data_IF_087565890510
#
_entry.id   IF_087565890510
#
_cell.length_a   1.000
_cell.length_b   1.000
_cell.length_c   1.000
_cell.angle_alpha   90.00
_cell.angle_beta   90.00
_cell.angle_gamma   90.00
#
_symmetry.space_group_name_H-M   'P 1'
#
loop_
_entity.id
_entity.type
_entity.pdbx_description
1 polymer ?
#
# COMPACT_ATOMS: atom_id res chain seq x y z
N UNK A 1 3.17 28.75 -2.48
CA UNK A 1 3.75 27.80 -1.74
C UNK A 1 4.59 26.36 -2.74
N UNK A 2 6.00 25.92 -2.76
CA UNK A 2 6.38 24.79 -3.07
C UNK A 2 6.28 24.01 -2.41
N UNK A 3 5.30 23.28 -2.82
CA UNK A 3 4.80 21.76 -2.05
C UNK A 3 5.50 20.91 -2.35
N UNK A 4 6.68 20.50 -1.48
CA UNK A 4 7.59 19.30 -1.70
C UNK A 4 6.76 18.11 -0.83
N UNK A 5 6.77 16.91 -1.49
CA UNK A 5 5.92 15.11 -1.61
C UNK A 5 6.85 14.96 0.22
N UNK A 6 8.18 14.90 0.16
CA UNK A 6 9.06 14.40 0.98
C UNK A 6 8.50 14.73 2.62
N UNK A 7 7.52 15.91 2.41
CA UNK A 7 7.32 16.89 3.80
C UNK A 7 5.81 15.63 4.21
N UNK A 8 5.00 15.78 3.17
CA UNK A 8 3.75 14.72 3.67
C UNK A 8 4.04 13.66 4.01
N UNK A 9 5.26 12.74 3.18
CA UNK A 9 5.69 11.55 3.62
C UNK A 9 6.13 11.39 4.73
N UNK A 10 7.35 12.07 5.33
CA UNK A 10 7.77 11.75 6.44
C UNK A 10 7.20 11.97 8.15
N UNK A 11 6.32 13.48 7.40
CA UNK A 11 5.19 14.09 8.90
C UNK A 11 4.79 13.46 9.85
N UNK A 12 4.15 12.00 8.86
CA UNK A 12 3.59 11.12 10.13
C UNK A 12 4.69 10.36 11.02
N UNK A 13 6.02 10.11 10.45
CA UNK A 13 7.24 9.16 10.93
C UNK A 13 7.21 10.16 12.20
N UNK A 14 7.78 11.19 11.86
CA UNK A 14 8.38 12.42 12.63
C UNK A 14 7.48 12.74 13.49
N UNK A 15 6.65 12.95 13.79
CA UNK A 15 5.72 13.01 14.89
C UNK A 15 5.70 11.22 15.51
N UNK A 16 5.43 10.32 15.03
CA UNK A 16 5.51 9.50 15.66
C UNK A 16 6.83 8.60 16.37
N UNK A 17 8.22 9.28 16.08
CA UNK A 17 9.45 9.30 16.54
C UNK A 17 9.07 10.26 18.21
N UNK A 18 8.76 11.54 17.88
CA UNK A 18 8.50 12.38 18.94
C UNK A 18 7.40 12.08 19.91
N UNK A 19 6.43 11.23 19.64
CA UNK A 19 5.39 10.25 20.30
C UNK A 19 6.46 9.25 21.26
N UNK A 20 7.35 8.63 20.57
CA UNK A 20 7.93 7.71 21.67
C UNK A 20 8.60 8.12 22.53
N UNK A 21 8.92 9.51 22.56
CA UNK A 21 9.71 9.93 23.75
C UNK A 21 9.04 10.94 24.62
N UNK A 22 7.71 11.62 24.87
CA UNK A 22 6.95 12.18 25.46
C UNK A 22 6.18 11.55 26.16
N UNK A 23 6.16 11.88 27.38
CA UNK A 23 4.96 10.50 28.64
C UNK A 23 3.75 10.00 27.40
N UNK A 24 3.17 8.44 28.04
CA UNK A 24 2.37 7.94 27.36
C UNK A 24 1.22 8.93 27.13
N UNK A 25 0.52 9.52 28.27
CA UNK A 25 -0.50 10.46 28.12
C UNK A 25 -0.24 11.67 26.45
N UNK A 26 0.50 12.43 26.53
CA UNK A 26 1.01 13.18 25.36
C UNK A 26 1.06 12.91 24.03
N UNK A 27 1.64 12.03 23.96
CA UNK A 27 2.17 10.46 22.60
C UNK A 27 0.99 10.14 21.49
N UNK A 28 -0.38 9.95 22.13
CA UNK A 28 -1.36 10.07 21.38
C UNK A 28 -1.61 10.98 20.60
N UNK A 29 -2.12 12.45 21.61
CA UNK A 29 -2.11 13.71 20.96
C UNK A 29 -0.65 14.40 19.92
N UNK A 30 0.43 14.04 20.17
CA UNK A 30 1.06 14.43 19.48
C UNK A 30 0.89 13.50 18.33
N UNK A 31 0.89 12.26 18.01
CA UNK A 31 0.35 11.21 16.72
C UNK A 31 -1.07 12.07 15.97
N UNK A 32 -1.87 12.63 16.64
CA UNK A 32 -3.03 13.23 16.50
C UNK A 32 -2.33 14.22 15.92
N UNK A 33 -1.66 15.02 16.26
CA UNK A 33 -1.48 16.35 15.64
C UNK A 33 -0.44 16.01 14.41
N UNK A 34 0.56 15.39 14.74
CA UNK A 34 1.08 14.60 13.18
C UNK A 34 0.08 14.24 11.89
N UNK A 35 -1.02 13.96 12.24
CA UNK A 35 -1.66 13.12 11.45
C UNK A 35 -2.17 14.48 10.67
N UNK A 36 -2.94 15.18 11.89
CA UNK A 36 -3.37 15.93 11.58
C UNK A 36 -3.21 17.38 10.21
N UNK A 37 -1.78 17.57 10.84
CA UNK A 37 -0.95 18.17 9.62
C UNK A 37 -0.60 17.66 8.48
N UNK A 38 -0.68 16.39 8.36
CA UNK A 38 -0.58 15.67 7.72
C UNK A 38 -1.94 15.73 6.43
N UNK A 39 -3.12 15.63 6.84
CA UNK A 39 -4.26 15.86 6.57
C UNK A 39 -4.11 17.58 5.75
N UNK A 40 -4.28 18.19 6.94
CA UNK A 40 -3.89 19.68 6.27
C UNK A 40 -3.25 20.05 5.28
N UNK A 41 -1.41 19.08 5.20
CA UNK A 41 -0.82 19.14 4.01
C UNK A 41 -1.23 18.25 2.73
N UNK A 42 -1.93 17.58 2.92
CA UNK A 42 -2.75 16.11 1.88
C UNK A 42 -4.21 17.60 1.12
N UNK A 43 -4.83 18.26 2.30
CA UNK A 43 -5.86 18.98 1.59
C UNK A 43 -5.10 20.62 0.79
N UNK A 44 -3.90 20.75 1.30
CA UNK A 44 -3.43 22.19 0.38
C UNK A 44 -2.39 21.20 -1.07
N UNK A 45 -2.39 20.20 -1.17
CA UNK A 45 -2.31 19.67 -2.60
C UNK A 45 -2.89 19.46 -3.28
N UNK A 46 -4.35 19.09 -2.62
CA UNK A 46 -5.36 19.12 -3.65
C UNK A 46 -5.96 20.01 -4.09
N UNK A 47 -6.11 20.94 -3.31
CA UNK A 47 -6.29 22.62 -3.58
C UNK A 47 -5.35 23.31 -4.56
N UNK A 48 -3.88 22.68 -4.44
CA UNK A 48 -3.40 23.49 -5.17
C UNK A 48 -2.37 22.52 -6.94
N UNK A 49 -3.40 21.50 -6.89
CA UNK A 49 -3.02 20.63 -8.08
C UNK A 49 -3.94 21.15 -9.76
N UNK A 50 -2.94 20.86 -10.46
CA UNK A 50 -3.73 21.64 -11.82
C UNK A 50 -4.23 20.17 -11.81
N UNK A 51 -5.52 20.21 -12.38
CA UNK A 51 -6.25 18.31 -13.59
C UNK A 51 -6.10 19.11 -14.72
N UNK A 52 -5.96 20.49 -14.80
CA UNK A 52 -5.63 20.77 -16.73
C UNK A 52 -4.26 20.24 -17.25
N UNK A 53 -3.27 20.94 -16.45
CA UNK A 53 -1.71 20.43 -16.52
C UNK A 53 -1.49 19.20 -17.39
N UNK A 54 -2.14 17.77 -16.96
CA UNK A 54 -1.76 16.41 -16.90
C UNK A 54 -0.60 16.24 -16.41
N UNK A 55 -0.20 15.04 -16.43
CA UNK A 55 0.87 14.68 -16.12
C UNK A 55 1.26 14.13 -14.21
N UNK A 56 2.73 14.11 -14.13
CA UNK A 56 3.02 14.18 -13.11
C UNK A 56 3.37 15.48 -12.52
N UNK A 57 2.46 15.69 -10.88
CA UNK A 57 2.84 16.84 -10.64
C UNK A 57 4.49 16.65 -9.35
N UNK A 58 4.43 17.71 -8.79
CA UNK A 58 5.40 17.87 -7.66
C UNK A 58 6.51 16.67 -7.30
N UNK A 59 6.93 17.09 -9.00
CA UNK A 59 8.06 15.92 -8.85
C UNK A 59 9.57 16.04 -7.91
N UNK A 60 9.52 15.32 -7.05
CA UNK A 60 11.34 15.53 -6.52
C UNK A 60 12.24 14.14 -7.06
N UNK A 61 13.10 14.26 -7.51
CA UNK A 61 13.75 13.11 -8.36
C UNK A 61 15.31 13.46 -7.59
N UNK A 62 15.86 12.50 -6.74
CA UNK A 62 17.46 12.34 -6.06
C UNK A 62 17.80 10.84 -6.60
N UNK A 63 18.80 11.31 -6.43
CA UNK A 63 19.63 9.41 -7.03
C UNK A 63 19.62 8.96 -5.79
N UNK A 64 19.37 7.83 -5.30
CA UNK A 64 19.60 7.14 -3.91
C UNK A 64 20.62 6.29 -4.05
N UNK A 65 20.50 5.11 -5.03
CA UNK A 65 21.77 4.00 -5.15
C UNK A 65 22.70 4.21 -6.26
N UNK A 66 22.71 5.15 -7.18
CA UNK A 66 23.62 5.21 -8.16
C UNK A 66 24.32 4.18 -8.90
N UNK A 67 24.96 2.93 -7.98
CA UNK A 67 25.06 1.53 -8.45
C UNK A 67 24.16 0.81 -9.01
N UNK A 68 23.15 1.24 -9.07
CA UNK A 68 21.83 0.17 -9.46
C UNK A 68 20.50 1.07 -10.45
N UNK A 69 21.11 2.64 -10.54
CA UNK A 69 20.08 3.25 -11.01
C UNK A 69 18.82 3.38 -10.36
N UNK A 70 18.90 3.26 -8.95
CA UNK A 70 17.39 3.45 -8.45
C UNK A 70 17.73 4.91 -8.13
N UNK A 71 16.41 5.74 -7.99
CA UNK A 71 15.84 6.96 -7.21
C UNK A 71 15.17 7.22 -6.11
N UNK A 72 15.09 8.02 -5.30
CA UNK A 72 14.04 8.52 -4.77
C UNK A 72 13.41 9.56 -5.20
N UNK A 73 12.60 8.75 -5.88
CA UNK A 73 11.62 9.43 -7.01
C UNK A 73 10.50 9.50 -6.73
N UNK A 74 9.82 10.77 -6.37
CA UNK A 74 8.53 10.91 -5.86
C UNK A 74 7.47 12.28 -6.75
N UNK A 75 6.51 11.62 -7.20
CA UNK A 75 5.53 12.65 -8.00
C UNK A 75 3.88 11.89 -7.68
N UNK A 76 2.87 12.73 -8.51
CA UNK A 76 1.63 12.64 -7.79
C UNK A 76 0.89 12.46 -9.10
N UNK A 77 -0.04 11.78 -9.82
CA UNK A 77 -1.14 12.38 -10.62
C UNK A 77 -1.98 12.73 -9.74
N UNK A 78 -3.34 12.89 -10.78
CA UNK A 78 -5.21 13.10 -9.94
C UNK A 78 -5.21 11.73 -9.28
N UNK A 79 -5.12 10.46 -9.98
CA UNK A 79 -5.31 9.21 -8.89
C UNK A 79 -4.87 9.05 -7.47
N UNK A 80 -3.37 10.03 -7.50
CA UNK A 80 -2.51 9.70 -6.68
C UNK A 80 -3.24 11.08 -5.72
N UNK A 81 -3.51 11.74 -5.58
CA UNK A 81 -3.86 13.16 -4.75
C UNK A 81 -5.03 12.70 -4.05
N UNK A 82 -6.21 11.64 -4.73
CA UNK A 82 -6.95 11.19 -4.08
C UNK A 82 -6.90 9.91 -3.32
N UNK A 83 -5.98 9.25 -2.86
CA UNK A 83 -5.56 8.61 -2.65
C UNK A 83 -4.71 8.50 -1.60
N UNK A 84 -3.50 9.51 -1.50
CA UNK A 84 -3.14 10.41 -0.17
C UNK A 84 -4.11 11.29 0.45
N UNK A 85 -4.73 12.42 -0.17
CA UNK A 85 -6.56 12.76 0.93
C UNK A 85 -6.69 11.45 1.46
N UNK A 86 -7.04 10.38 0.80
CA UNK A 86 -8.21 9.29 1.86
C UNK A 86 -7.16 8.64 2.67
N UNK A 87 -6.13 8.41 2.44
CA UNK A 87 -4.67 8.17 3.45
C UNK A 87 -5.03 8.92 5.01
N UNK A 88 -4.63 10.29 4.70
CA UNK A 88 -4.06 11.18 5.72
C UNK A 88 -5.97 11.04 6.22
N UNK A 89 -7.04 11.00 5.70
CA UNK A 89 -8.29 11.22 6.49
C UNK A 89 -8.32 10.35 7.31
N UNK A 90 -8.23 9.22 6.47
CA UNK A 90 -8.41 7.23 7.34
C UNK A 90 -7.78 6.93 8.60
N UNK A 91 -5.91 7.90 8.39
CA UNK A 91 -5.01 7.43 9.58
C UNK A 91 -5.34 9.17 10.47
N UNK A 92 -6.10 9.78 10.47
CA UNK A 92 -6.05 11.22 11.30
C UNK A 92 -7.56 10.28 11.69
N UNK A 93 -8.70 9.75 11.45
CA UNK A 93 -10.13 8.69 12.31
C UNK A 93 -9.29 8.18 12.92
N UNK A 94 -7.97 6.99 12.87
CA UNK A 94 -7.26 6.16 13.62
C UNK A 94 -6.62 7.13 14.47
N UNK A 95 -6.23 7.60 14.23
CA UNK A 95 -5.52 8.36 15.60
C UNK A 95 -5.85 9.59 16.15
N UNK A 96 -7.48 9.64 15.67
CA UNK A 96 -8.59 10.42 16.62
C UNK A 96 -8.83 9.80 17.58
N UNK A 97 -9.74 8.48 16.67
CA UNK A 97 -9.74 7.08 17.76
C UNK A 97 -9.64 6.82 18.78
N UNK A 98 -7.75 6.37 18.93
CA UNK A 98 -7.05 6.08 19.64
C UNK A 98 -7.16 7.39 20.87
N UNK A 99 -6.74 8.84 20.06
CA UNK A 99 -6.54 9.51 21.28
C UNK A 99 -7.72 9.93 21.64
N UNK A 100 -9.09 9.80 21.48
CA UNK A 100 -10.44 9.70 22.74
C UNK A 100 -11.11 8.43 23.84
N UNK A 101 -10.33 7.44 23.10
CA UNK A 101 -10.35 5.92 23.60
C UNK A 101 -9.34 6.02 24.74
N UNK A 102 -8.37 6.87 24.60
CA UNK A 102 -6.63 6.32 25.38
C UNK A 102 -6.19 4.91 25.09
N UNK A 103 -6.48 4.61 23.90
CA UNK A 103 -5.82 3.13 23.23
C UNK A 103 -5.04 3.52 22.63
N UNK A 104 -3.62 2.72 22.45
CA UNK A 104 -3.56 1.43 24.05
C UNK A 104 -2.97 2.45 25.00
N UNK A 105 -3.84 1.79 26.31
CA UNK A 105 -2.78 2.28 27.58
C UNK A 105 -1.46 2.18 27.79
N UNK A 106 -1.16 0.97 27.43
CA UNK A 106 0.35 0.59 27.55
C UNK A 106 1.56 0.89 26.21
N UNK A 107 2.33 1.36 26.34
CA UNK A 107 3.80 1.49 25.13
C UNK A 107 2.79 2.83 24.43
N UNK A 108 1.88 3.23 24.85
CA UNK A 108 1.33 4.89 23.52
C UNK A 108 2.68 4.89 22.24
N UNK A 109 3.50 5.61 22.88
CA UNK A 109 4.93 6.04 21.90
C UNK A 109 5.03 5.33 20.98
N UNK A 110 5.06 3.75 21.40
CA UNK A 110 5.44 3.13 20.30
C UNK A 110 4.34 2.98 19.82
N UNK A 111 3.34 2.08 19.88
CA UNK A 111 2.07 2.23 18.91
C UNK A 111 1.97 3.64 17.84
N UNK A 112 2.32 5.01 18.20
CA UNK A 112 2.00 6.65 17.54
C UNK A 112 3.28 6.08 16.86
N UNK A 113 4.48 5.43 16.61
CA UNK A 113 5.93 5.35 15.90
C UNK A 113 5.37 4.37 15.11
N UNK A 114 4.79 3.23 15.20
CA UNK A 114 4.07 2.35 14.31
C UNK A 114 3.25 2.82 13.82
N UNK A 115 2.16 3.60 13.94
CA UNK A 115 1.01 3.80 13.24
C UNK A 115 1.79 5.34 12.15
N UNK A 116 2.53 6.19 12.79
CA UNK A 116 3.28 6.84 11.91
C UNK A 116 4.37 6.01 10.89
N UNK A 117 4.47 5.33 11.11
CA UNK A 117 5.11 3.99 10.21
C UNK A 117 4.78 3.57 8.99
N UNK A 118 3.45 3.06 9.52
CA UNK A 118 2.38 2.18 8.56
C UNK A 118 1.75 3.72 7.42
N UNK A 119 1.39 5.36 7.92
CA UNK A 119 0.58 5.87 7.30
C UNK A 119 2.07 6.20 6.11
N UNK A 120 3.32 6.88 6.54
CA UNK A 120 4.26 7.13 5.43
C UNK A 120 4.59 5.96 4.64
N UNK A 121 4.85 5.13 5.21
CA UNK A 121 4.92 3.95 4.17
C UNK A 121 3.68 3.70 3.16
N UNK A 122 2.58 3.89 3.69
CA UNK A 122 1.37 3.74 2.75
C UNK A 122 1.42 4.98 1.43
N UNK A 123 1.63 6.14 2.09
CA UNK A 123 1.93 7.56 1.27
C UNK A 123 3.05 7.47 0.49
N UNK A 124 4.23 6.60 1.06
CA UNK A 124 5.07 6.23 0.31
C UNK A 124 4.97 5.15 -1.06
N UNK A 125 4.28 4.34 -1.03
CA UNK A 125 3.91 3.92 -2.21
C UNK A 125 2.79 4.27 -3.32
N UNK A 126 1.90 5.13 -2.48
CA UNK A 126 1.32 6.35 -3.51
C UNK A 126 2.20 7.00 -4.58
N UNK A 127 3.28 7.68 -3.77
CA UNK A 127 3.69 8.79 -4.26
C UNK A 127 5.32 8.02 -5.12
N UNK A 128 6.01 7.22 -5.08
CA UNK A 128 6.96 6.17 -5.78
C UNK A 128 6.49 6.62 -6.90
N UNK A 129 7.87 6.83 -7.96
CA UNK A 129 7.30 6.58 -9.43
C UNK A 129 9.03 6.47 -9.98
N UNK A 130 9.88 5.46 -8.90
CA UNK A 130 10.98 4.50 -9.16
C UNK A 130 10.02 3.18 -8.46
N UNK A 131 10.15 1.48 -9.55
CA UNK A 131 10.02 0.67 -8.97
C UNK A 131 10.24 0.23 -7.96
N UNK A 132 11.70 0.28 -7.48
CA UNK A 132 12.83 -0.10 -6.72
C UNK A 132 11.82 0.40 -5.41
N UNK A 133 11.63 1.81 -5.04
CA UNK A 133 11.25 2.58 -4.65
C UNK A 133 9.86 2.42 -3.91
N UNK A 134 9.10 1.93 -4.92
CA UNK A 134 8.03 1.19 -4.72
C UNK A 134 7.68 0.10 -3.97
N UNK A 135 8.88 -1.22 -4.28
CA UNK A 135 8.46 -2.91 -3.44
C UNK A 135 9.16 -2.26 -1.98
N UNK A 136 9.71 -1.16 -1.85
CA UNK A 136 10.31 -0.90 -0.71
C UNK A 136 9.41 -0.18 0.30
N UNK A 137 8.29 0.92 -0.33
CA UNK A 137 7.21 1.34 0.63
C UNK A 137 5.96 0.14 0.61
N UNK A 138 6.11 -0.57 -0.35
CA UNK A 138 4.51 -1.50 -0.34
C UNK A 138 5.30 -2.73 0.43
N UNK A 139 6.21 -2.77 1.01
CA UNK A 139 6.74 -3.72 1.91
C UNK A 139 6.68 -2.82 3.40
N UNK A 140 7.63 -1.64 3.41
CA UNK A 140 7.75 -1.27 4.92
C UNK A 140 6.24 -0.57 5.41
N UNK A 141 5.11 -0.45 3.93
CA UNK A 141 3.74 -0.48 5.02
C UNK A 141 3.52 -1.43 5.80
N UNK A 142 3.36 -2.24 5.82
CA UNK A 142 2.86 -3.80 6.27
C UNK A 142 3.96 -4.25 7.47
N UNK A 143 5.05 -3.96 7.76
CA UNK A 143 5.94 -3.92 8.95
C UNK A 143 5.33 -3.58 10.18
N UNK A 144 4.89 -2.25 10.21
CA UNK A 144 3.96 -1.86 11.90
C UNK A 144 3.07 -2.73 11.90
N UNK A 145 2.29 -3.32 11.01
CA UNK A 145 1.00 -4.19 11.26
C UNK A 145 1.34 -5.18 12.10
N UNK A 146 2.23 -6.07 11.61
CA UNK A 146 2.93 -7.40 12.17
C UNK A 146 3.25 -7.07 13.57
N UNK A 147 3.82 -6.03 14.27
CA UNK A 147 4.38 -5.22 15.34
C UNK A 147 3.12 -4.66 16.11
N UNK A 148 1.97 -4.08 15.47
CA UNK A 148 0.79 -3.57 15.80
C UNK A 148 0.35 -4.82 16.74
N UNK A 149 -0.30 -6.28 15.88
CA UNK A 149 -0.75 -7.20 16.35
C UNK A 149 -0.42 -7.79 17.03
N UNK A 150 1.22 -8.33 16.88
CA UNK A 150 1.75 -8.98 17.75
C UNK A 150 1.63 -8.38 19.07
N UNK A 151 1.81 -6.86 19.32
CA UNK A 151 1.64 -6.30 20.47
C UNK A 151 0.57 -6.38 21.36
N UNK A 152 -0.22 -5.51 20.45
CA UNK A 152 -2.09 -5.18 20.94
C UNK A 152 -3.33 -5.91 20.11
N UNK A 153 -2.40 -6.80 19.89
CA UNK A 153 -3.78 -7.67 19.12
C UNK A 153 -4.88 -8.74 20.25
N UNK A 154 -6.09 -8.56 19.45
CA UNK A 154 -6.93 -9.17 20.60
C UNK A 154 -6.99 -10.65 21.15
N UNK A 155 -6.32 -11.67 20.71
CA UNK A 155 -5.69 -13.06 21.10
C UNK A 155 -4.51 -13.41 21.53
N UNK A 156 -4.17 -13.14 22.45
CA UNK A 156 -3.06 -13.52 22.97
C UNK A 156 -2.32 -15.09 22.38
N UNK A 157 -2.65 -16.01 22.30
CA UNK A 157 -2.58 -17.20 21.69
C UNK A 157 -2.20 -17.41 20.60
N UNK A 158 -3.85 -16.37 19.89
CA UNK A 158 -3.93 -16.45 18.45
C UNK A 158 -2.98 -15.32 17.45
N UNK A 159 -3.12 -14.16 18.30
CA UNK A 159 -2.04 -13.50 17.32
C UNK A 159 -0.54 -13.59 17.09
N UNK A 160 0.06 -14.65 17.46
CA UNK A 160 1.32 -14.89 16.87
C UNK A 160 1.26 -16.12 15.47
N UNK A 161 0.66 -17.00 15.43
CA UNK A 161 0.37 -17.90 14.46
C UNK A 161 -0.59 -16.80 13.56
N UNK A 162 -1.54 -16.04 13.60
CA UNK A 162 -2.12 -15.06 12.64
C UNK A 162 -0.87 -13.85 11.78
N UNK A 163 0.11 -13.65 12.87
CA UNK A 163 0.92 -12.66 11.97
C UNK A 163 1.75 -13.24 11.63
N UNK A 164 2.37 -14.60 11.99
CA UNK A 164 3.28 -15.25 11.09
C UNK A 164 2.74 -16.02 9.87
N UNK A 165 1.52 -16.24 9.49
CA UNK A 165 0.79 -16.42 8.56
C UNK A 165 0.77 -15.12 7.29
N UNK A 166 -0.10 -13.89 7.98
CA UNK A 166 0.55 -12.62 7.58
C UNK A 166 1.42 -12.49 6.91
N UNK A 167 2.45 -12.34 7.52
CA UNK A 167 3.67 -12.54 7.10
C UNK A 167 4.41 -13.21 5.96
N UNK A 168 4.26 -14.65 6.10
CA UNK A 168 4.73 -15.36 5.16
C UNK A 168 3.85 -15.25 3.77
N UNK A 169 2.63 -14.78 4.00
CA UNK A 169 2.05 -14.93 2.66
C UNK A 169 2.38 -13.78 1.81
N UNK A 170 2.34 -12.40 2.44
CA UNK A 170 2.48 -11.53 2.01
C UNK A 170 4.56 -11.37 1.50
N UNK A 171 5.07 -12.13 2.56
CA UNK A 171 6.73 -11.82 2.27
C UNK A 171 6.53 -12.81 0.63
N UNK A 172 6.27 -13.57 0.37
CA UNK A 172 6.47 -14.64 -0.84
C UNK A 172 5.74 -13.79 -1.71
N UNK A 173 4.71 -13.35 -1.83
CA UNK A 173 4.22 -12.25 -2.93
C UNK A 173 5.58 -11.21 -3.67
N UNK A 174 6.08 -10.50 -2.06
CA UNK A 174 6.37 -9.54 -2.16
C UNK A 174 8.29 -9.43 -2.45
N UNK A 175 8.71 -11.27 -2.40
CA UNK A 175 10.16 -11.34 -2.77
C UNK A 175 9.98 -11.86 -4.42
N UNK A 176 8.95 -12.18 -4.75
CA UNK A 176 8.11 -12.43 -6.10
C UNK A 176 8.18 -11.39 -7.18
N UNK A 177 7.73 -10.00 -6.33
CA UNK A 177 7.31 -8.72 -6.81
C UNK A 177 9.33 -8.21 -7.06
N UNK A 178 9.89 -8.69 -6.26
CA UNK A 178 11.42 -7.78 -5.81
C UNK A 178 12.12 -8.63 -7.00
N UNK A 179 12.16 -10.15 -7.18
CA UNK A 179 12.67 -10.77 -8.87
C UNK A 179 12.01 -9.97 -9.67
N UNK A 180 10.82 -9.52 -10.06
CA UNK A 180 10.17 -9.39 -10.80
C UNK A 180 10.90 -7.41 -11.30
N UNK A 181 10.87 -7.00 -10.05
CA UNK A 181 11.18 -5.51 -10.64
C UNK A 181 13.14 -5.72 -10.97
N UNK A 182 13.50 -6.16 -10.24
CA UNK A 182 14.97 -6.26 -10.70
C UNK A 182 15.11 -7.17 -11.96
N UNK A 183 14.64 -8.10 -12.31
CA UNK A 183 14.07 -8.70 -13.58
C UNK A 183 14.00 -7.24 -14.53
N UNK A 184 13.04 -6.95 -14.84
CA UNK A 184 12.21 -5.64 -15.26
C UNK A 184 13.07 -4.76 -15.62
N UNK A 185 14.06 -4.33 -14.27
CA UNK A 185 15.15 -2.98 -14.68
C UNK A 185 16.48 -3.65 -15.44
N UNK A 186 16.55 -4.54 -15.29
CA UNK A 186 18.03 -5.29 -15.98
C UNK A 186 17.86 -5.55 -17.30
N UNK A 187 16.55 -6.12 -17.46
CA UNK A 187 16.12 -6.40 -18.93
C UNK A 187 15.68 -5.71 -19.84
N UNK A 188 14.95 -4.35 -19.25
CA UNK A 188 15.11 -3.43 -19.78
C UNK A 188 16.25 -2.11 -20.17
N UNK A 189 17.30 -2.55 -19.16
CA UNK A 189 18.64 -2.07 -19.70
C UNK A 189 19.17 -2.47 -21.21
N UNK A 190 19.27 -3.92 -21.39
CA UNK A 190 19.58 -4.27 -22.61
C UNK A 190 21.11 -3.98 -22.79
N UNK A 191 21.74 -4.65 -21.54
CA UNK A 191 23.57 -4.34 -21.68
C UNK A 191 23.78 -2.71 -21.36
N UNK A 192 23.04 -1.75 -21.34
CA UNK A 192 23.40 -0.10 -21.12
C UNK A 192 22.66 0.05 -19.48
N UNK A 193 22.79 0.92 -19.09
CA UNK A 193 23.09 1.81 -17.67
C UNK A 193 20.93 1.33 -17.18
N UNK A 194 21.16 0.58 -16.16
CA UNK A 194 19.79 0.14 -15.24
C UNK A 194 19.39 1.57 -15.07
N UNK A 195 17.56 1.66 -14.83
CA UNK A 195 17.22 2.44 -14.62
C UNK A 195 16.05 1.91 -13.87
N UNK A 196 15.54 2.30 -12.93
CA UNK A 196 14.11 1.71 -12.35
C UNK A 196 12.98 2.71 -12.07
N UNK A 197 13.25 3.66 -12.27
CA UNK A 197 12.29 4.88 -12.89
C UNK A 197 10.90 4.43 -13.66
N UNK A 198 10.14 4.76 -13.47
CA UNK A 198 9.05 4.76 -13.87
C UNK A 198 9.05 4.87 -15.52
N UNK A 199 8.86 6.09 -15.42
CA UNK A 199 8.78 6.49 -17.11
C UNK A 199 10.07 6.12 -17.84
N UNK A 200 11.28 5.73 -17.00
CA UNK A 200 12.41 5.06 -18.30
C UNK A 200 11.79 3.70 -18.86
N UNK A 201 11.32 3.02 -17.78
CA UNK A 201 11.09 1.62 -17.66
C UNK A 201 9.87 1.41 -18.79
N UNK A 202 9.24 2.79 -19.34
CA UNK A 202 7.87 2.79 -20.13
C UNK A 202 8.15 3.06 -21.26
N UNK A 203 9.29 3.34 -21.21
CA UNK A 203 9.74 3.96 -22.61
C UNK A 203 10.72 2.53 -23.28
N UNK A 204 11.64 1.87 -22.48
CA UNK A 204 12.18 0.82 -22.59
C UNK A 204 11.22 -0.60 -22.24
N UNK A 205 10.44 -1.29 -22.75
CA UNK A 205 9.56 -2.01 -22.93
C UNK A 205 10.96 -3.48 -22.66
N UNK A 206 10.06 -4.35 -22.43
CA UNK A 206 11.25 -5.26 -22.14
C UNK A 206 10.29 -6.49 -23.51
N UNK A 207 11.19 -7.42 -23.83
CA UNK A 207 10.78 -8.01 -24.63
C UNK A 207 9.44 -8.86 -24.26
N UNK A 208 7.62 -8.97 -25.25
CA UNK A 208 6.82 -9.68 -24.83
C UNK A 208 7.49 -11.12 -24.52
N UNK A 209 7.90 -12.31 -24.51
CA UNK A 209 8.30 -13.23 -23.79
C UNK A 209 8.90 -13.17 -22.48
N UNK A 210 9.02 -12.26 -22.06
CA UNK A 210 9.68 -11.95 -20.77
C UNK A 210 8.55 -10.82 -19.81
N UNK A 211 7.87 -10.08 -20.76
CA UNK A 211 6.55 -9.53 -19.66
C UNK A 211 5.31 -10.32 -19.17
N UNK A 212 5.33 -11.31 -20.10
CA UNK A 212 4.49 -12.64 -19.69
C UNK A 212 4.92 -13.63 -18.28
N UNK A 213 6.11 -13.45 -18.11
CA UNK A 213 6.49 -14.52 -16.75
C UNK A 213 6.68 -12.67 -15.73
N UNK A 214 6.73 -12.05 -15.89
CA UNK A 214 7.44 -10.95 -14.76
C UNK A 214 5.69 -10.16 -14.38
N UNK A 215 4.98 -10.34 -15.66
CA UNK A 215 3.59 -9.96 -15.14
C UNK A 215 3.00 -10.46 -14.19
N UNK A 216 2.68 -11.95 -14.59
CA UNK A 216 1.96 -12.85 -13.45
C UNK A 216 3.06 -13.02 -12.38
N UNK A 217 3.72 -12.51 -12.09
CA UNK A 217 4.36 -13.06 -11.14
C UNK A 217 4.57 -11.44 -9.86
N UNK A 218 4.25 -10.15 -10.82
CA UNK A 218 3.85 -9.17 -10.43
C UNK A 218 2.14 -9.31 -9.93
N UNK A 219 1.27 -9.52 -10.62
CA UNK A 219 0.24 -10.30 -10.49
C UNK A 219 -0.31 -10.76 -9.33
N UNK A 220 0.41 -12.15 -9.28
CA UNK A 220 0.24 -13.04 -7.89
C UNK A 220 0.50 -12.30 -6.52
N UNK A 221 1.78 -11.27 -6.56
CA UNK A 221 2.03 -10.54 -5.37
C UNK A 221 1.09 -9.73 -4.87
N UNK A 222 0.12 -8.92 -6.08
CA UNK A 222 -0.92 -7.94 -6.00
C UNK A 222 -2.16 -9.02 -5.54
N UNK A 223 -2.46 -10.06 -5.86
CA UNK A 223 -3.42 -10.47 -5.91
C UNK A 223 -3.47 -11.57 -4.10
N UNK A 224 -2.30 -11.52 -3.63
CA UNK A 224 -1.73 -12.07 -2.32
C UNK A 224 -1.87 -10.75 -1.72
N UNK A 225 -1.70 -9.94 -1.91
CA UNK A 225 -1.63 -8.58 -1.15
C UNK A 225 -3.14 -8.54 -1.09
N UNK A 226 -3.54 -8.17 -1.83
CA UNK A 226 -5.16 -7.36 -1.74
C UNK A 226 -6.68 -8.93 -1.32
N UNK A 227 -6.18 -9.51 -0.29
CA UNK A 227 -6.26 -10.80 -0.25
C UNK A 227 -7.65 -11.20 -1.52
N UNK A 228 -7.11 -11.63 -2.60
CA UNK A 228 -8.03 -11.88 -3.97
C UNK A 228 -8.64 -13.27 -3.66
N UNK A 229 -9.54 -14.27 -4.10
CA UNK A 229 -9.38 -15.41 -4.09
C UNK A 229 -8.37 -16.37 -5.33
N UNK A 230 -7.72 -16.96 -4.80
CA UNK A 230 -7.49 -18.24 -3.80
C UNK A 230 -6.82 -17.69 -2.97
N UNK A 231 -6.39 -16.68 -2.97
CA UNK A 231 -5.16 -16.02 -1.94
C UNK A 231 -5.36 -15.48 -0.76
N UNK A 232 -6.52 -15.31 -0.24
CA UNK A 232 -6.55 -14.53 1.03
C UNK A 232 -6.78 -15.46 2.41
N UNK A 233 -6.32 -16.49 2.22
CA UNK A 233 -6.61 -17.15 3.62
C UNK A 233 -5.55 -16.99 4.91
N UNK A 234 -4.53 -16.09 4.74
CA UNK A 234 -4.11 -14.95 5.78
C UNK A 234 -5.35 -14.08 6.35
N UNK A 235 -6.09 -13.75 5.47
CA UNK A 235 -6.83 -11.96 5.69
C UNK A 235 -7.77 -12.62 7.34
N UNK A 236 -8.63 -14.27 7.06
CA UNK A 236 -9.85 -13.93 8.32
C UNK A 236 -8.93 -14.09 9.75
N UNK A 237 -7.47 -14.52 9.24
CA UNK A 237 -6.75 -15.05 10.81
C UNK A 237 -5.70 -13.47 11.17
N UNK A 238 -5.79 -12.76 10.41
CA UNK A 238 -5.09 -11.45 10.17
C UNK A 238 -6.07 -10.25 10.89
N UNK A 239 -7.05 -10.08 10.41
CA UNK A 239 -8.02 -9.26 10.65
C UNK A 239 -9.06 -9.87 11.52
N UNK A 240 -8.74 -10.59 12.13
CA UNK A 240 -9.33 -10.93 13.76
C UNK A 240 -8.48 -10.96 14.89
N UNK A 241 -7.22 -10.94 14.50
CA UNK A 241 -6.14 -10.32 15.44
C UNK A 241 -6.15 -9.12 15.58
N UNK A 242 -6.10 -8.22 14.53
CA UNK A 242 -5.85 -6.98 14.27
C UNK A 242 -6.51 -6.14 15.41
N UNK A 243 -5.94 -4.94 16.13
CA UNK A 243 -6.77 -3.97 16.52
C UNK A 243 -7.52 -3.35 16.05
N UNK A 244 -8.21 -2.24 16.43
CA UNK A 244 -9.85 -2.06 15.58
C UNK A 244 -9.14 -0.92 15.04
N UNK A 245 -8.07 0.40 15.53
CA UNK A 245 -7.82 1.65 14.48
C UNK A 245 -6.80 0.94 13.33
N UNK A 246 -5.54 0.13 13.70
CA UNK A 246 -4.89 -0.44 12.95
C UNK A 246 -5.57 -1.16 11.46
N UNK A 247 -6.76 -2.05 11.96
CA UNK A 247 -7.67 -3.14 10.97
C UNK A 247 -8.25 -1.67 10.12
N UNK A 248 -8.81 -1.08 10.57
CA UNK A 248 -9.48 0.24 9.61
C UNK A 248 -8.73 1.02 8.70
N UNK A 249 -7.62 1.10 9.18
CA UNK A 249 -6.78 1.69 7.40
C UNK A 249 -6.30 0.96 6.89
N UNK A 250 -6.00 -0.55 7.89
CA UNK A 250 -5.48 -1.97 6.80
C UNK A 250 -6.39 -2.06 5.80
N UNK A 251 -7.61 -2.18 5.98
CA UNK A 251 -9.17 -2.41 5.45
C UNK A 251 -8.71 -1.94 4.07
N UNK A 252 -9.34 -0.31 4.81
CA UNK A 252 -9.57 0.89 4.07
C UNK A 252 -8.53 1.17 2.95
N UNK A 253 -7.40 1.33 2.88
CA UNK A 253 -6.50 2.06 2.09
C UNK A 253 -5.15 0.73 1.98
N UNK A 254 -4.89 0.14 2.90
CA UNK A 254 -3.52 -0.29 2.48
C UNK A 254 -3.57 -1.66 1.54
N UNK A 255 -5.04 -2.35 1.48
CA UNK A 255 -5.20 -3.51 0.60
C UNK A 255 -5.19 -2.59 -0.59
N UNK A 256 -5.63 -1.69 -0.70
CA UNK A 256 -5.36 -0.75 -1.88
C UNK A 256 -4.35 -0.21 -2.69
N UNK A 257 -3.30 -0.80 -2.00
CA UNK A 257 -2.23 -0.59 -3.14
C UNK A 257 -1.48 -1.50 -3.82
N UNK A 258 -2.15 -2.82 -3.52
CA UNK A 258 -2.33 -3.66 -3.91
C UNK A 258 -2.78 -3.81 -5.64
N UNK A 259 -4.05 -2.81 -5.51
CA UNK A 259 -5.17 -2.85 -6.94
C UNK A 259 -3.98 -1.56 -7.62
N UNK A 260 -3.52 -0.34 -7.12
CA UNK A 260 -2.99 0.71 -7.58
C UNK A 260 -1.65 0.25 -7.84
N UNK A 261 -0.83 -0.87 -7.39
CA UNK A 261 0.07 -1.66 -8.45
C UNK A 261 -0.44 -2.49 -9.88
N UNK A 262 -1.52 -2.90 -10.20
CA UNK A 262 -1.74 -3.30 -11.38
C UNK A 262 -1.87 -1.84 -12.11
N UNK A 263 -2.26 -0.51 -12.01
CA UNK A 263 -2.57 0.06 -12.34
C UNK A 263 -1.53 0.85 -12.74
N UNK A 264 -0.50 0.99 -11.87
CA UNK A 264 1.04 2.18 -12.00
C UNK A 264 2.08 1.40 -12.31
N UNK A 265 2.10 -0.21 -12.17
CA UNK A 265 3.02 -0.77 -12.40
C UNK A 265 2.88 -1.29 -13.20
N UNK A 266 1.80 -2.68 -13.02
CA UNK A 266 1.63 -3.53 -13.72
C UNK A 266 1.26 -3.97 -15.42
N UNK A 267 0.40 -3.22 -15.31
CA UNK A 267 -0.57 -2.68 -16.71
C UNK A 267 0.72 -1.89 -17.64
N UNK A 268 1.11 -0.57 -17.06
CA UNK A 268 2.15 0.41 -17.92
C UNK A 268 3.76 -0.75 -18.45
N UNK A 269 4.09 -0.95 -17.68
CA UNK A 269 5.13 -1.53 -17.82
C UNK A 269 5.06 -3.02 -18.35
N UNK A 270 4.11 -3.80 -18.38
CA UNK A 270 3.79 -5.07 -19.14
C UNK A 270 2.58 -4.86 -19.81
N UNK A 271 2.18 -4.16 -20.70
CA UNK A 271 0.79 -3.64 -21.42
C UNK A 271 0.80 -5.01 -22.64
N UNK A 272 1.99 -5.81 -23.11
CA UNK A 272 1.12 -7.26 -23.46
C UNK A 272 0.72 -8.00 -23.14
N UNK A 273 0.98 -8.38 -21.77
CA UNK A 273 0.65 -9.60 -20.86
C UNK A 273 -0.18 -9.05 -20.14
N UNK A 274 -0.57 -7.99 -19.91
CA UNK A 274 -1.88 -7.15 -19.35
C UNK A 274 -2.89 -7.49 -20.32
N UNK A 275 -2.62 -7.36 -21.63
CA UNK A 275 -4.05 -7.57 -22.76
C UNK A 275 -4.11 -9.52 -22.18
N UNK A 276 -2.81 -10.36 -22.72
CA UNK A 276 -2.80 -11.69 -23.04
C UNK A 276 -3.06 -12.22 -21.63
N UNK A 277 -3.06 -11.60 -20.58
CA UNK A 277 -4.15 -12.68 -19.14
C UNK A 277 -4.94 -11.61 -19.11
N UNK A 278 -5.82 -10.64 -19.35
CA UNK A 278 -6.64 -9.96 -19.02
C UNK A 278 -8.00 -10.99 -18.34
N UNK A 279 -8.71 -12.08 -19.03
CA UNK A 279 -8.84 -13.26 -19.18
C UNK A 279 -9.33 -13.43 -17.61
N UNK A 280 -8.13 -13.91 -17.25
CA UNK A 280 -7.20 -14.73 -16.51
C UNK A 280 -7.52 -13.78 -15.21
N UNK A 281 -7.13 -12.25 -15.38
CA UNK A 281 -7.29 -11.72 -13.94
C UNK A 281 -8.77 -10.82 -13.45
N UNK A 282 -9.15 -11.31 -14.83
CA UNK A 282 -11.22 -11.37 -14.80
C UNK A 282 -11.59 -12.07 -13.88
N UNK A 283 -11.03 -13.38 -14.29
CA UNK A 283 -11.34 -14.68 -13.76
C UNK A 283 -11.47 -14.26 -12.18
N UNK A 284 -10.15 -14.42 -11.22
CA UNK A 284 -10.03 -13.88 -10.12
C UNK A 284 -10.74 -12.87 -9.46
N UNK A 285 -11.00 -11.99 -10.05
CA UNK A 285 -11.78 -10.79 -9.66
C UNK A 285 -13.21 -11.26 -9.64
N UNK A 286 -13.66 -11.62 -10.23
CA UNK A 286 -14.77 -12.03 -10.40
C UNK A 286 -15.35 -13.29 -9.34
N UNK A 287 -14.05 -14.27 -8.97
CA UNK A 287 -14.13 -15.33 -8.12
C UNK A 287 -14.24 -14.82 -6.69
N UNK A 288 -13.46 -14.10 -6.44
CA UNK A 288 -13.16 -12.64 -5.23
C UNK A 288 -14.87 -12.21 -4.97
N UNK A 289 -14.96 -11.30 -6.21
CA UNK A 289 -16.53 -10.47 -5.89
C UNK A 289 -17.63 -11.92 -5.04
N UNK A 290 -17.53 -12.89 -5.57
CA UNK A 290 -18.80 -14.35 -6.02
C UNK A 290 -18.32 -14.89 -4.06
N UNK A 291 -17.44 -15.20 -4.15
CA UNK A 291 -16.57 -16.20 -3.16
C UNK A 291 -16.95 -14.65 -1.33
N UNK A 292 -16.30 -14.06 -2.09
CA UNK A 292 -16.04 -12.64 -0.82
C UNK A 292 -17.68 -12.62 -0.57
N UNK A 293 -18.46 -12.45 -1.42
CA UNK A 293 -20.46 -11.99 -1.02
C UNK A 293 -20.85 -13.13 -0.15
N UNK A 294 -20.30 -13.62 -0.59
CA UNK A 294 -20.81 -15.52 0.04
C UNK A 294 -20.10 -15.58 1.63
N UNK A 295 -18.88 -15.83 1.73
CA UNK A 295 -18.41 -15.69 2.79
C UNK A 295 -18.99 -14.76 3.91
N UNK A 296 -19.01 -13.19 3.34
CA UNK A 296 -19.43 -12.24 4.45
C UNK A 296 -21.19 -12.29 4.64
N UNK A 297 -21.89 -13.07 3.93
CA UNK A 297 -23.14 -13.56 4.57
C UNK A 297 -23.21 -14.99 5.49
N UNK A 298 -22.07 -15.81 5.61
CA UNK A 298 -21.83 -16.95 6.40
C UNK A 298 -21.06 -16.58 7.53
N UNK A 299 -20.29 -15.52 7.83
CA UNK A 299 -19.63 -14.58 8.94
C UNK A 299 -20.24 -14.01 9.56
N UNK A 300 -20.44 -14.96 10.71
CA UNK A 300 -21.13 -14.46 12.05
C UNK A 300 -20.29 -13.22 12.89
N UNK A 301 -19.12 -13.12 12.83
CA UNK A 301 -18.04 -12.04 13.29
C UNK A 301 -18.40 -10.74 12.55
N UNK A 302 -18.80 -9.46 12.65
CA UNK A 302 -18.30 -7.88 11.62
C UNK A 302 -17.06 -8.19 11.18
N UNK A 303 -16.02 -7.95 12.39
CA UNK A 303 -15.05 -8.13 11.30
C UNK A 303 -13.97 -8.97 10.06
N UNK A 304 -15.04 -9.83 10.28
CA UNK A 304 -15.21 -10.79 9.63
C UNK A 304 -16.02 -11.00 8.25
N UNK A 305 -16.99 -10.26 8.66
CA UNK A 305 -18.31 -9.76 7.98
C UNK A 305 -17.73 -8.51 6.79
N UNK A 306 -17.19 -7.37 7.47
CA UNK A 306 -16.42 -6.51 6.73
C UNK A 306 -15.06 -6.86 5.98
N UNK A 307 -14.59 -7.52 6.12
CA UNK A 307 -13.29 -8.66 5.87
C UNK A 307 -13.59 -8.99 4.37
N UNK A 308 -14.70 -9.95 4.55
CA UNK A 308 -15.28 -10.88 3.07
C UNK A 308 -15.80 -9.55 2.18
N UNK A 309 -16.46 -8.43 2.84
CA UNK A 309 -17.12 -7.86 1.74
C UNK A 309 -16.08 -6.58 1.16
N UNK A 310 -14.73 -6.92 1.98
CA UNK A 310 -13.38 -5.84 0.92
C UNK A 310 -13.07 -6.51 -0.08
N UNK A 311 -12.91 -7.88 0.37
CA UNK A 311 -12.33 -9.01 -0.76
C UNK A 311 -13.22 -9.01 -1.71
N UNK A 312 -14.57 -8.51 -1.50
CA UNK A 312 -15.34 -8.62 -2.61
C UNK A 312 -15.26 -7.33 -3.75
N UNK A 313 -15.34 -5.76 -2.77
CA UNK A 313 -14.85 -4.63 -3.39
C UNK A 313 -13.74 -4.37 -4.24
N UNK A 314 -12.37 -5.17 -3.96
CA UNK A 314 -11.15 -5.49 -4.21
C UNK A 314 -11.66 -5.99 -5.89
N UNK A 315 -12.06 -6.86 -5.57
CA UNK A 315 -12.35 -7.71 -6.90
C UNK A 315 -13.32 -6.84 -7.89
N UNK A 316 -14.76 -5.69 -7.14
CA UNK A 316 -14.44 -5.12 -8.48
C UNK A 316 -13.79 -3.83 -8.78
N UNK A 317 -13.09 -3.75 -8.51
CA UNK A 317 -12.00 -2.55 -8.92
C UNK A 317 -10.92 -2.75 -9.56
N UNK A 318 -10.64 -4.77 -9.49
CA UNK A 318 -10.04 -5.42 -10.04
C UNK A 318 -10.73 -5.32 -11.95
N UNK A 319 -11.87 -5.91 -11.43
CA UNK A 319 -12.73 -5.88 -12.71
C UNK A 319 -12.78 -4.29 -13.28
N UNK A 320 -12.94 -3.17 -13.06
CA UNK A 320 -12.84 -1.94 -13.41
C UNK A 320 -11.43 -1.66 -14.03
N UNK A 321 -10.62 -1.86 -13.54
CA UNK A 321 -8.93 -2.31 -13.60
C UNK A 321 -8.77 -2.80 -14.96
N UNK A 322 -9.39 -3.80 -15.11
CA UNK A 322 -8.89 -5.03 -16.31
C UNK A 322 -10.04 -5.26 -16.99
N UNK A 323 -11.04 -3.71 -17.22
CA UNK A 323 -11.84 -3.79 -18.22
C UNK A 323 -11.03 -2.84 -19.40
N UNK A 324 -10.32 -1.90 -18.98
CA UNK A 324 -9.12 -2.07 -20.29
C UNK A 324 -9.84 -0.57 -21.34
N UNK A 325 -11.14 0.07 -20.81
CA UNK A 325 -11.71 0.85 -21.69
C UNK A 325 -10.68 1.79 -21.17
N UNK A 326 -10.55 2.72 -22.87
CA UNK A 326 -10.08 3.84 -22.79
C UNK A 326 -11.20 5.00 -22.71
#
# INVERSE_FOLDING_TARGET
>A
MTIHLSIVLWLPLAAGIVALIVPGRLARWVALLGSLLTLGYAIAIVADYDSGAGGLQYITDETWIAALGIHYKLAVSGLNVVLLLTTAVLFTGAALWAALRNEPAERAGLYALLMGLAQSGVLGAFMAQDLALFVVFFDLMLVPFYFLTLIWGMDPEKRGPAVLKLFIYTLVGSLLMLVGAIATGVLAADGGNVSFVLSDLREHLISTGSQQWIFLVFALAFLIKMPAFPFHGWMPDGYSQMPIAPLAVFTAILSKVAAYGFLQVAIPLFPHAAAQYQELVLIFALASVLYGSVMAFTATRLRLILGYSSIAQLGFIVLGIFALNQ
#
